data_IF_458347034888
#
_entry.id   IF_458347034888
#
_cell.length_a   1.000
_cell.length_b   1.000
_cell.length_c   1.000
_cell.angle_alpha   90.00
_cell.angle_beta   90.00
_cell.angle_gamma   90.00
#
_symmetry.space_group_name_H-M   'P 1'
#
loop_
_entity.id
_entity.type
_entity.pdbx_description
1 polymer ?
#
# COMPACT_ATOMS: atom_id res chain seq x y z
N UNK A 1 37.98 -5.46 -49.28
CA UNK A 1 36.42 -5.15 -48.65
C UNK A 1 36.46 -5.05 -47.46
N UNK A 2 36.35 -3.42 -46.66
CA UNK A 2 36.68 -3.72 -44.84
C UNK A 2 35.55 -4.08 -44.60
N UNK A 3 35.78 -5.33 -43.54
CA UNK A 3 34.72 -5.97 -42.31
C UNK A 3 34.44 -4.80 -41.27
N UNK A 4 34.82 -3.96 -41.70
CA UNK A 4 35.12 -2.86 -40.17
C UNK A 4 34.35 -1.86 -40.34
N UNK A 5 33.59 -1.09 -41.86
CA UNK A 5 32.93 -0.29 -42.01
C UNK A 5 31.75 -0.89 -42.10
N UNK A 6 31.19 -2.14 -42.27
CA UNK A 6 30.23 -2.95 -42.30
C UNK A 6 29.66 -3.05 -40.71
N UNK A 7 30.71 -3.70 -40.34
CA UNK A 7 30.06 -3.31 -38.49
C UNK A 7 30.03 -1.98 -37.90
N UNK A 8 30.56 -0.30 -38.36
CA UNK A 8 30.22 0.37 -38.06
C UNK A 8 29.06 0.88 -38.78
N UNK A 9 28.79 0.64 -39.99
CA UNK A 9 27.36 0.92 -40.45
C UNK A 9 25.95 0.03 -40.25
N UNK A 10 26.28 -1.60 -39.33
CA UNK A 10 25.00 -2.36 -38.48
C UNK A 10 25.36 -1.54 -37.20
N UNK A 11 26.05 -0.93 -36.37
CA UNK A 11 25.90 -0.42 -35.18
C UNK A 11 25.67 1.03 -35.27
N UNK A 12 25.58 1.40 -36.26
CA UNK A 12 24.92 2.84 -36.73
C UNK A 12 23.21 2.42 -36.70
N UNK A 13 23.31 1.35 -37.49
CA UNK A 13 21.47 1.27 -37.66
C UNK A 13 20.79 0.25 -36.30
N UNK A 14 21.62 -0.17 -35.75
CA UNK A 14 21.43 -0.94 -34.62
C UNK A 14 20.38 0.19 -33.55
N UNK A 15 21.41 1.24 -33.02
CA UNK A 15 21.21 2.45 -32.16
C UNK A 15 19.89 3.40 -32.86
N UNK A 16 19.63 3.37 -34.52
CA UNK A 16 18.55 3.88 -34.79
C UNK A 16 17.40 3.14 -34.60
N UNK A 17 17.59 1.68 -34.54
CA UNK A 17 16.44 0.56 -34.09
C UNK A 17 15.94 0.86 -32.55
N UNK A 18 17.00 0.81 -31.92
CA UNK A 18 17.12 1.33 -30.48
C UNK A 18 16.07 2.90 -29.97
N UNK A 19 16.57 3.39 -31.06
CA UNK A 19 16.08 4.69 -30.22
C UNK A 19 14.44 4.90 -30.75
N UNK A 20 13.95 4.07 -31.22
CA UNK A 20 12.60 4.31 -31.34
C UNK A 20 11.88 3.02 -30.57
N UNK A 21 12.85 2.59 -29.70
CA UNK A 21 12.05 1.41 -28.88
C UNK A 21 11.23 2.28 -27.94
N UNK A 22 9.84 2.06 -27.28
CA UNK A 22 9.23 2.08 -26.36
C UNK A 22 9.37 1.45 -25.01
N UNK A 23 9.91 2.78 -24.21
CA UNK A 23 9.92 1.90 -22.29
C UNK A 23 8.69 2.08 -22.23
N UNK A 24 8.36 1.25 -21.14
CA UNK A 24 7.03 1.16 -20.91
C UNK A 24 7.83 1.45 -18.99
N UNK A 25 6.87 2.15 -18.20
CA UNK A 25 7.28 2.08 -16.97
C UNK A 25 5.53 2.26 -16.10
N UNK A 26 6.14 1.72 -14.80
CA UNK A 26 4.83 1.81 -14.22
C UNK A 26 5.02 2.37 -12.82
N UNK A 27 3.47 3.14 -12.51
CA UNK A 27 3.92 3.98 -10.92
C UNK A 27 2.90 3.46 -10.13
N UNK A 28 2.83 2.80 -9.10
CA UNK A 28 1.56 1.94 -8.07
C UNK A 28 1.97 2.98 -7.11
N UNK A 29 0.56 3.55 -6.64
CA UNK A 29 0.33 4.74 -5.68
C UNK A 29 -0.56 4.09 -4.29
N UNK A 30 0.23 3.96 -3.19
CA UNK A 30 -0.67 3.56 -2.24
C UNK A 30 -0.77 4.62 -1.55
N UNK A 31 -0.84 5.86 -1.46
CA UNK A 31 -1.69 6.78 -0.53
C UNK A 31 -2.96 6.20 0.42
N UNK A 32 -3.86 5.39 -0.40
CA UNK A 32 -4.81 4.55 0.01
C UNK A 32 -4.59 4.23 1.37
N UNK A 33 -3.64 3.64 1.36
CA UNK A 33 -3.22 2.61 2.04
C UNK A 33 -1.88 2.33 2.88
N UNK A 34 -1.01 3.36 2.73
CA UNK A 34 0.23 3.84 3.93
C UNK A 34 0.85 5.39 3.39
N UNK A 35 0.65 5.73 4.13
CA UNK A 35 1.44 7.36 4.06
C UNK A 35 3.04 7.45 4.33
N UNK A 36 3.88 6.89 4.33
CA UNK A 36 4.74 6.40 4.36
C UNK A 36 5.75 4.69 4.28
N UNK A 37 6.70 4.89 3.55
CA UNK A 37 7.62 3.59 2.85
C UNK A 37 8.78 3.32 3.83
N UNK A 38 9.20 4.29 4.84
CA UNK A 38 10.23 4.17 6.31
C UNK A 38 10.02 2.91 7.05
N UNK A 39 9.40 2.24 6.76
CA UNK A 39 9.37 1.22 7.87
C UNK A 39 9.74 0.03 7.11
N UNK A 40 9.54 -0.09 5.40
CA UNK A 40 10.02 -1.21 4.57
C UNK A 40 12.04 -0.96 3.79
N UNK A 41 12.10 0.80 4.09
CA UNK A 41 13.76 0.59 4.07
C UNK A 41 14.36 -0.16 5.21
N UNK A 42 13.90 0.19 6.62
CA UNK A 42 14.48 -0.17 7.70
C UNK A 42 14.08 -1.55 7.85
N UNK A 43 13.53 -2.53 7.51
CA UNK A 43 13.29 -3.89 7.80
C UNK A 43 13.78 -4.70 6.38
N UNK A 44 14.03 -4.04 5.54
CA UNK A 44 14.00 -4.99 4.13
C UNK A 44 15.45 -4.10 3.32
N UNK A 45 16.06 -3.47 3.66
CA UNK A 45 17.11 -2.50 3.35
C UNK A 45 17.15 -2.17 1.86
N UNK A 46 15.75 -1.36 1.86
CA UNK A 46 15.23 -1.03 0.14
C UNK A 46 14.85 0.27 0.28
N UNK A 47 15.66 1.23 -0.60
CA UNK A 47 15.07 2.53 -0.47
C UNK A 47 14.03 2.53 -1.70
N UNK A 48 12.80 2.58 -1.05
CA UNK A 48 11.69 3.13 -2.10
C UNK A 48 11.52 4.65 -2.40
N UNK A 49 12.14 5.57 -1.54
CA UNK A 49 12.03 7.21 -1.12
C UNK A 49 10.86 7.25 -0.25
N UNK A 50 10.69 8.43 0.31
CA UNK A 50 9.43 9.21 0.84
C UNK A 50 8.21 9.21 0.50
N UNK A 51 8.23 9.10 -1.10
CA UNK A 51 7.16 8.90 -1.75
C UNK A 51 6.01 7.61 -1.45
N UNK A 52 4.88 7.33 -0.90
CA UNK A 52 4.13 6.60 -1.09
C UNK A 52 3.54 6.16 -2.80
N UNK A 53 4.36 6.10 -3.54
CA UNK A 53 4.53 5.81 -5.20
C UNK A 53 5.97 4.95 -5.18
N UNK A 54 5.09 3.69 -5.64
CA UNK A 54 6.24 2.60 -6.00
C UNK A 54 6.64 2.63 -7.60
N UNK A 55 7.89 3.00 -8.48
CA UNK A 55 8.43 3.33 -9.58
C UNK A 55 9.18 1.95 -9.92
N UNK A 56 8.62 1.38 -11.24
CA UNK A 56 9.49 0.63 -11.71
C UNK A 56 9.42 -0.11 -13.06
N UNK A 57 10.17 -0.03 -13.80
CA UNK A 57 10.63 -0.32 -15.24
C UNK A 57 10.98 -1.43 -15.40
N UNK A 58 10.13 -2.07 -16.45
CA UNK A 58 10.90 -3.50 -17.21
C UNK A 58 12.63 -3.34 -17.89
N UNK A 59 12.04 -2.22 -18.56
CA UNK A 59 13.76 -1.72 -19.58
C UNK A 59 14.74 -1.81 -18.28
N UNK A 60 15.56 -2.85 -18.85
CA UNK A 60 17.38 -2.68 -18.36
C UNK A 60 18.03 -1.70 -18.59
N UNK A 61 18.48 -0.40 -17.94
CA UNK A 61 20.00 0.56 -18.14
C UNK A 61 20.43 -0.18 -16.96
N UNK A 62 21.45 -1.07 -17.72
CA UNK A 62 21.89 -2.14 -16.98
C UNK A 62 21.32 -2.64 -15.21
N UNK A 63 22.32 -2.60 -14.28
CA UNK A 63 21.41 -2.85 -12.69
C UNK A 63 21.06 -0.92 -12.36
N UNK A 64 21.54 0.22 -12.92
CA UNK A 64 20.98 1.14 -12.83
C UNK A 64 19.61 1.27 -12.82
N UNK A 65 18.87 2.49 -12.20
CA UNK A 65 17.32 2.77 -11.83
C UNK A 65 17.22 3.55 -13.49
N UNK A 66 16.19 3.83 -13.78
CA UNK A 66 15.77 4.36 -15.31
C UNK A 66 15.05 5.96 -14.15
N UNK A 67 16.21 7.31 -15.27
CA UNK A 67 15.52 8.35 -14.34
C UNK A 67 14.88 8.70 -15.89
N UNK A 68 13.49 9.14 -15.16
CA UNK A 68 11.94 10.05 -16.18
C UNK A 68 11.67 11.36 -15.64
N UNK A 69 11.35 12.29 -15.93
CA UNK A 69 11.07 13.40 -15.61
C UNK A 69 11.63 13.90 -14.08
N UNK A 70 12.67 13.25 -13.76
CA UNK A 70 13.79 13.79 -12.73
C UNK A 70 13.09 12.14 -11.70
N UNK A 71 12.38 11.57 -11.94
CA UNK A 71 12.29 10.23 -10.92
C UNK A 71 12.77 8.97 -11.32
N UNK A 72 13.14 8.25 -10.35
CA UNK A 72 13.76 7.11 -10.55
C UNK A 72 12.44 5.80 -10.70
N UNK A 73 12.93 4.94 -11.69
CA UNK A 73 12.27 3.79 -11.68
C UNK A 73 13.13 2.47 -11.33
N UNK A 74 12.65 1.65 -10.84
CA UNK A 74 13.78 0.78 -10.33
C UNK A 74 13.89 -0.37 -11.06
N UNK A 75 15.03 -1.06 -11.74
CA UNK A 75 14.91 -1.99 -12.86
C UNK A 75 13.67 -3.57 -12.21
N UNK A 76 12.88 -3.56 -12.38
CA UNK A 76 11.82 -4.95 -12.00
C UNK A 76 11.11 -5.46 -13.48
N UNK A 77 11.42 -6.61 -13.53
CA UNK A 77 10.59 -7.81 -14.62
C UNK A 77 9.08 -7.13 -14.48
N UNK A 78 8.29 -7.27 -15.27
CA UNK A 78 7.14 -6.73 -15.49
C UNK A 78 6.69 -7.52 -16.93
N UNK A 79 5.54 -8.16 -16.90
CA UNK A 79 4.71 -8.92 -18.39
C UNK A 79 3.28 -7.83 -17.97
N UNK A 80 3.12 -7.43 -19.06
CA UNK A 80 1.55 -7.17 -19.09
C UNK A 80 0.74 -7.42 -20.32
N UNK A 81 -0.57 -7.77 -20.23
CA UNK A 81 -0.85 -8.34 -21.09
C UNK A 81 -2.56 -7.17 -20.92
N UNK A 82 -3.25 -7.22 -22.08
CA UNK A 82 -4.95 -6.64 -22.44
C UNK A 82 -5.20 -5.48 -21.84
N UNK A 83 -3.92 -4.69 -21.99
CA UNK A 83 -3.99 -3.00 -21.89
C UNK A 83 -4.69 -2.64 -23.05
N UNK A 84 -4.70 -3.31 -24.22
CA UNK A 84 -5.85 -2.89 -25.45
C UNK A 84 -7.14 -2.25 -25.17
N UNK A 85 -7.81 -1.67 -25.97
CA UNK A 85 -9.38 -1.36 -25.71
C UNK A 85 -9.69 -2.04 -26.60
N UNK A 86 -10.49 -2.96 -26.23
CA UNK A 86 -11.26 -4.21 -27.36
C UNK A 86 -12.34 -3.39 -28.24
N UNK A 87 -12.44 -3.53 -29.62
CA UNK A 87 -13.72 -2.88 -30.26
C UNK A 87 -15.21 -3.40 -29.74
N UNK A 88 -15.25 -4.32 -29.51
CA UNK A 88 -16.44 -4.59 -28.70
C UNK A 88 -17.11 -3.82 -27.38
N UNK A 89 -16.61 -2.70 -26.70
CA UNK A 89 -17.30 -1.45 -26.65
C UNK A 89 -16.71 -1.63 -24.77
N UNK A 90 -16.39 -3.10 -24.71
CA UNK A 90 -16.09 -3.52 -22.97
C UNK A 90 -14.36 -2.72 -22.44
N UNK A 91 -14.99 -2.57 -21.62
CA UNK A 91 -13.58 -1.74 -20.80
C UNK A 91 -12.17 -2.83 -20.11
N UNK A 92 -11.24 -2.47 -20.76
CA UNK A 92 -9.64 -3.68 -20.97
C UNK A 92 -9.66 -4.07 -19.69
N UNK A 93 -9.66 -5.09 -19.14
CA UNK A 93 -9.07 -5.72 -17.63
C UNK A 93 -7.98 -6.11 -18.04
N UNK A 94 -6.85 -5.55 -17.88
CA UNK A 94 -5.71 -5.59 -17.87
C UNK A 94 -4.67 -6.57 -16.85
N UNK A 95 -3.66 -7.74 -17.33
CA UNK A 95 -3.09 -8.30 -16.12
C UNK A 95 -1.68 -7.95 -16.00
N UNK A 96 -1.43 -7.77 -14.63
CA UNK A 96 -0.43 -7.06 -14.53
C UNK A 96 0.73 -8.31 -13.40
N UNK A 97 1.85 -8.78 -14.29
CA UNK A 97 2.45 -9.93 -13.28
C UNK A 97 3.69 -8.95 -13.32
N UNK A 98 4.09 -9.10 -11.77
CA UNK A 98 5.48 -8.49 -11.78
C UNK A 98 6.25 -9.62 -10.62
N UNK A 99 7.23 -9.16 -11.18
CA UNK A 99 8.74 -10.24 -10.00
C UNK A 99 8.81 -9.65 -8.93
N UNK A 100 8.82 -10.92 -8.29
CA UNK A 100 9.02 -11.15 -6.60
C UNK A 100 10.26 -11.68 -6.62
N UNK A 101 11.61 -10.79 -6.49
CA UNK A 101 12.96 -11.56 -6.23
C UNK A 101 12.80 -11.33 -4.54
N UNK A 102 12.66 -11.99 -4.11
CA UNK A 102 13.01 -12.43 -2.32
C UNK A 102 11.63 -12.21 -1.91
N UNK A 103 10.81 -12.51 -2.18
CA UNK A 103 9.48 -12.25 -1.38
C UNK A 103 9.17 -11.18 -0.87
N UNK A 104 9.63 -9.54 -1.39
CA UNK A 104 9.23 -8.83 -0.88
C UNK A 104 8.17 -7.81 -1.19
N UNK A 105 7.34 -8.19 -2.21
CA UNK A 105 6.45 -7.54 -2.95
C UNK A 105 5.18 -8.17 -2.35
N UNK A 106 5.67 -9.73 -1.88
CA UNK A 106 4.39 -10.53 -1.43
C UNK A 106 4.21 -10.12 -0.17
N UNK A 107 4.93 -9.69 0.65
CA UNK A 107 5.18 -9.17 2.01
C UNK A 107 4.10 -7.50 2.05
N UNK A 108 4.81 -7.19 1.21
CA UNK A 108 3.68 -5.92 0.88
C UNK A 108 2.34 -5.97 1.10
N UNK A 109 2.19 -7.14 -0.01
CA UNK A 109 0.86 -6.79 -0.54
C UNK A 109 0.07 -7.58 0.34
N UNK A 110 0.56 -8.83 1.04
CA UNK A 110 -0.26 -8.78 2.44
C UNK A 110 -0.47 -7.54 3.39
N UNK A 111 0.58 -6.83 3.87
CA UNK A 111 0.69 -5.77 5.07
C UNK A 111 -0.65 -4.89 4.12
N UNK A 112 -0.66 -4.44 2.79
CA UNK A 112 -1.67 -3.72 2.44
C UNK A 112 -2.87 -4.07 1.77
N UNK A 113 -3.63 -5.48 2.09
CA UNK A 113 -4.68 -5.67 1.83
C UNK A 113 -4.93 -6.24 0.06
N UNK A 114 -3.52 -6.74 -0.12
CA UNK A 114 -3.74 -7.32 -1.34
C UNK A 114 -3.80 -6.26 -2.67
N UNK A 115 -3.31 -4.98 -2.14
CA UNK A 115 -3.59 -3.52 -3.05
C UNK A 115 -4.67 -2.97 -4.19
N UNK A 116 -5.61 -3.88 -2.89
CA UNK A 116 -7.13 -3.37 -3.55
C UNK A 116 -7.18 -1.95 -3.52
N UNK A 117 -8.02 -1.26 -4.66
CA UNK A 117 -7.86 -0.09 -5.18
C UNK A 117 -6.72 0.47 -5.32
N UNK A 118 -5.67 0.36 -5.01
CA UNK A 118 -4.51 0.82 -5.32
C UNK A 118 -4.41 1.44 -6.53
N UNK A 119 -3.67 2.85 -7.13
CA UNK A 119 -3.66 3.23 -8.77
C UNK A 119 -2.72 2.67 -9.41
N UNK A 120 -2.67 2.12 -10.16
CA UNK A 120 -1.16 1.88 -11.27
C UNK A 120 -1.35 2.88 -12.62
N UNK A 121 -0.60 3.55 -12.99
CA UNK A 121 -0.50 4.59 -14.00
C UNK A 121 0.82 3.96 -14.68
N UNK A 122 0.34 3.49 -16.08
CA UNK A 122 1.33 3.11 -17.17
C UNK A 122 1.76 4.43 -18.03
N UNK A 123 3.26 4.59 -17.95
CA UNK A 123 3.63 5.71 -18.67
C UNK A 123 4.76 5.01 -19.86
N UNK A 124 4.41 5.71 -20.95
CA UNK A 124 5.13 5.45 -22.12
C UNK A 124 5.67 6.40 -23.02
N UNK A 125 7.20 6.24 -23.12
CA UNK A 125 8.14 7.15 -23.78
C UNK A 125 9.23 6.62 -24.66
N UNK A 126 9.87 7.11 -25.58
CA UNK A 126 10.71 6.70 -26.20
C UNK A 126 12.10 6.51 -26.07
N UNK A 127 12.65 5.72 -26.24
CA UNK A 127 14.57 5.72 -25.84
C UNK A 127 15.02 7.10 -25.89
N UNK A 128 14.37 7.68 -27.24
CA UNK A 128 15.34 9.21 -27.40
C UNK A 128 14.60 10.31 -26.75
N UNK A 129 13.67 10.32 -26.34
CA UNK A 129 13.17 11.20 -24.88
C UNK A 129 13.91 11.34 -23.93
N UNK A 130 14.43 10.35 -23.41
CA UNK A 130 14.60 9.76 -22.27
C UNK A 130 15.60 11.00 -21.46
N UNK A 131 15.65 11.06 -20.58
CA UNK A 131 16.98 12.04 -19.60
C UNK A 131 18.35 12.01 -20.04
N UNK A 132 19.24 12.67 -20.18
CA UNK A 132 20.39 12.20 -20.71
C UNK A 132 20.95 11.74 -19.37
N UNK A 133 20.66 11.54 -18.18
CA UNK A 133 21.35 11.06 -16.98
C UNK A 133 21.29 9.43 -16.94
N UNK A 134 20.70 9.25 -17.66
CA UNK A 134 20.38 7.60 -18.30
C UNK A 134 21.62 7.14 -18.97
N UNK A 135 22.50 8.00 -19.30
CA UNK A 135 23.33 7.58 -20.96
C UNK A 135 24.95 8.08 -20.12
N UNK A 136 25.71 7.12 -19.78
CA UNK A 136 26.97 6.77 -20.01
C UNK A 136 27.84 7.95 -20.37
N UNK A 137 28.38 9.00 -19.34
CA UNK A 137 29.99 9.87 -20.32
C UNK A 137 30.49 9.00 -21.14
N UNK A 138 31.12 9.70 -22.15
CA UNK A 138 32.41 8.71 -22.89
C UNK A 138 33.26 9.21 -22.47
N UNK A 139 34.81 8.69 -22.36
CA UNK A 139 36.14 9.41 -22.37
C UNK A 139 36.88 9.43 -23.59
N UNK A 140 36.97 10.74 -23.83
CA UNK A 140 37.83 10.36 -25.07
C UNK A 140 39.40 10.35 -25.21
N UNK A 141 39.75 10.22 -26.42
CA UNK A 141 40.72 9.43 -26.24
C UNK A 141 42.03 9.78 -25.40
N UNK A 142 41.62 11.21 -25.33
CA UNK A 142 42.87 12.08 -24.35
C UNK A 142 42.08 11.86 -22.82
N UNK A 143 41.72 11.25 -22.50
CA UNK A 143 41.29 10.95 -20.46
C UNK A 143 40.24 12.06 -20.21
N UNK A 144 39.82 12.86 -21.24
CA UNK A 144 38.65 13.85 -20.76
C UNK A 144 37.12 13.09 -20.73
N UNK A 145 36.62 13.31 -19.65
CA UNK A 145 34.94 12.88 -19.70
C UNK A 145 34.27 13.74 -20.42
N UNK A 146 33.67 13.42 -22.11
CA UNK A 146 32.83 14.17 -22.62
C UNK A 146 31.23 13.39 -22.23
N UNK A 147 30.25 14.90 -21.60
CA UNK A 147 28.82 13.90 -21.86
C UNK A 147 28.14 14.26 -22.81
N UNK A 148 28.21 13.13 -23.44
CA UNK A 148 27.54 13.10 -24.63
C UNK A 148 26.16 12.96 -24.16
N UNK A 149 25.03 13.94 -24.12
CA UNK A 149 23.70 13.30 -23.78
C UNK A 149 23.41 12.00 -23.97
N UNK A 150 21.81 12.22 -24.37
CA UNK A 150 21.09 11.14 -24.68
C UNK A 150 21.60 10.65 -26.17
N UNK A 151 22.52 9.57 -26.70
CA UNK A 151 23.32 8.99 -27.63
C UNK A 151 21.79 8.58 -29.01
N UNK A 152 20.90 8.24 -28.28
CA UNK A 152 19.77 8.29 -29.30
C UNK A 152 18.82 9.07 -29.93
N UNK A 153 18.80 10.40 -29.10
CA UNK A 153 18.15 11.25 -29.59
C UNK A 153 18.42 12.86 -28.75
N UNK A 154 17.02 13.54 -28.42
CA UNK A 154 17.51 14.55 -27.60
C UNK A 154 16.34 14.58 -26.08
N UNK A 155 16.71 14.79 -24.95
CA UNK A 155 15.83 14.17 -24.01
C UNK A 155 14.87 15.04 -23.93
N UNK A 156 13.91 15.07 -23.60
CA UNK A 156 12.28 15.73 -24.08
C UNK A 156 10.73 14.98 -22.72
N UNK A 157 11.21 15.45 -21.60
CA UNK A 157 10.44 15.35 -20.72
C UNK A 157 9.22 15.77 -20.92
N UNK A 158 8.44 16.79 -22.21
CA UNK A 158 7.31 16.90 -22.65
C UNK A 158 6.87 15.53 -23.69
N UNK A 159 7.11 14.53 -24.32
CA UNK A 159 7.51 14.18 -25.22
C UNK A 159 6.95 12.33 -24.62
N UNK A 160 5.79 12.18 -24.25
CA UNK A 160 5.08 10.91 -23.96
C UNK A 160 3.79 10.28 -24.45
N UNK A 161 3.38 9.15 -24.41
CA UNK A 161 2.25 8.96 -24.68
C UNK A 161 1.34 9.25 -23.34
N UNK A 162 -0.32 9.54 -23.79
CA UNK A 162 -1.11 9.67 -22.74
C UNK A 162 -0.89 8.59 -21.62
N UNK A 163 -0.79 8.71 -20.62
CA UNK A 163 -0.90 8.16 -19.39
C UNK A 163 -2.00 7.47 -19.11
N UNK A 164 -1.89 5.78 -19.08
CA UNK A 164 -2.99 5.70 -18.67
C UNK A 164 -2.92 4.53 -17.02
N UNK A 165 -4.38 5.14 -16.74
CA UNK A 165 -4.63 5.08 -15.20
C UNK A 165 -5.67 3.68 -15.38
N UNK A 166 -5.09 2.56 -14.27
CA UNK A 166 -5.89 1.45 -14.08
C UNK A 166 -5.81 1.05 -12.45
N UNK A 167 -6.95 0.70 -11.66
CA UNK A 167 -7.21 0.56 -10.47
C UNK A 167 -6.96 -1.27 -10.37
N UNK A 168 -6.19 -1.29 -9.33
CA UNK A 168 -5.70 -3.22 -8.89
C UNK A 168 -7.17 -3.57 -8.09
N UNK A 169 -7.95 -4.36 -9.24
CA UNK A 169 -9.07 -4.75 -8.55
C UNK A 169 -8.98 -5.85 -7.71
N UNK A 170 -8.39 -7.07 -8.21
CA UNK A 170 -8.10 -8.20 -6.89
C UNK A 170 -6.34 -8.94 -7.70
N UNK A 171 -5.38 -9.58 -6.33
CA UNK A 171 -4.43 -10.38 -6.76
C UNK A 171 -5.32 -11.68 -7.69
N UNK A 172 -4.98 -12.24 -8.65
CA UNK A 172 -5.25 -13.69 -9.41
C UNK A 172 -4.54 -14.85 -8.72
N UNK A 173 -3.06 -14.52 -8.43
CA UNK A 173 -1.88 -15.67 -7.87
C UNK A 173 -1.08 -14.63 -7.68
N UNK A 174 -0.45 -15.46 -6.81
CA UNK A 174 0.91 -15.52 -5.82
C UNK A 174 1.75 -16.49 -5.86
N UNK A 175 3.10 -16.34 -6.61
CA UNK A 175 4.11 -17.56 -6.47
C UNK A 175 5.30 -16.55 -5.76
N UNK A 176 6.00 -17.52 -5.24
CA UNK A 176 7.50 -17.15 -4.90
C UNK A 176 8.14 -16.25 -5.77
N UNK A 177 7.92 -16.31 -6.92
CA UNK A 177 8.58 -16.05 -7.87
C UNK A 177 8.35 -14.52 -8.58
N UNK A 178 6.66 -14.51 -8.54
CA UNK A 178 5.87 -13.66 -9.61
C UNK A 178 4.73 -13.05 -8.49
N UNK A 179 4.33 -12.25 -8.62
CA UNK A 179 2.59 -11.60 -8.29
C UNK A 179 1.76 -11.30 -9.32
N UNK A 180 0.51 -12.11 -9.46
CA UNK A 180 -0.49 -11.50 -10.85
C UNK A 180 -1.66 -10.58 -10.17
N UNK A 181 -1.72 -9.85 -11.09
CA UNK A 181 -2.94 -8.43 -10.58
C UNK A 181 -3.71 -8.91 -11.74
N UNK A 182 -5.13 -8.69 -11.42
CA UNK A 182 -6.11 -8.09 -12.20
C UNK A 182 -6.45 -6.50 -11.79
N UNK A 183 -6.38 -5.80 -12.85
CA UNK A 183 -6.27 -4.34 -13.29
C UNK A 183 -7.53 -3.80 -13.79
N UNK A 184 -8.54 -3.21 -13.57
CA UNK A 184 -9.90 -2.26 -13.86
C UNK A 184 -9.96 -0.84 -13.85
N UNK A 185 -10.48 -0.57 -15.29
CA UNK A 185 -10.69 1.27 -15.00
C UNK A 185 -11.57 1.54 -14.17
N UNK A 186 -11.32 2.90 -13.57
CA UNK A 186 -12.43 3.25 -12.04
C UNK A 186 -13.95 3.57 -12.18
N UNK A 187 -13.55 2.89 -13.83
CA UNK A 187 -15.95 2.74 -13.97
C UNK A 187 -16.12 1.10 -13.38
N UNK A 188 -15.20 0.80 -13.36
CA UNK A 188 -15.52 -1.45 -13.00
C UNK A 188 -15.35 -1.41 -11.72
N UNK A 189 -14.44 -0.58 -10.88
CA UNK A 189 -14.47 -0.61 -9.14
C UNK A 189 -15.59 -0.68 -8.97
N UNK A 190 -16.03 -1.82 -8.39
CA UNK A 190 -17.41 -1.85 -7.63
C UNK A 190 -17.41 -0.36 -6.66
N UNK A 191 -18.01 0.43 -6.88
CA UNK A 191 -18.18 1.60 -6.39
C UNK A 191 -19.82 2.42 -6.15
N UNK A 192 -20.37 2.29 -4.86
CA UNK A 192 -21.78 2.06 -4.02
C UNK A 192 -22.35 0.91 -4.56
N UNK A 193 -23.17 0.07 -3.89
CA UNK A 193 -24.05 -0.96 -3.85
C UNK A 193 -24.99 -0.14 -2.89
N UNK A 194 -26.22 0.13 -3.84
CA UNK A 194 -27.28 0.96 -3.27
C UNK A 194 -28.50 -0.47 -2.62
N UNK A 195 -28.72 0.08 -1.38
CA UNK A 195 -28.85 0.90 -0.18
C UNK A 195 -27.32 0.62 0.33
N UNK A 196 -26.40 1.94 0.43
CA UNK A 196 -25.10 2.10 0.95
C UNK A 196 -24.92 1.24 2.40
N UNK A 197 -26.32 0.88 2.80
CA UNK A 197 -26.00 -0.26 4.29
C UNK A 197 -27.55 -1.12 4.28
N UNK A 198 -26.66 -2.02 4.47
CA UNK A 198 -27.80 -3.35 4.92
C UNK A 198 -27.74 -3.53 6.26
N UNK A 199 -28.89 -3.55 6.69
CA UNK A 199 -29.43 -3.78 8.07
C UNK A 199 -29.91 -5.17 8.68
N UNK A 200 -28.95 -5.90 9.06
CA UNK A 200 -29.08 -7.21 9.74
C UNK A 200 -29.53 -7.31 11.21
N UNK A 201 -30.77 -7.95 11.44
CA UNK A 201 -31.53 -7.99 13.04
C UNK A 201 -30.24 -8.68 13.90
N UNK A 202 -29.21 -9.25 13.54
CA UNK A 202 -28.55 -10.67 14.30
C UNK A 202 -26.93 -9.63 14.03
N UNK A 203 -26.29 -8.65 13.25
CA UNK A 203 -25.62 -8.34 12.72
C UNK A 203 -25.13 -6.78 12.79
N UNK A 204 -23.97 -5.91 13.51
CA UNK A 204 -24.15 -4.87 13.49
C UNK A 204 -23.75 -4.20 12.08
N UNK A 205 -24.46 -3.40 11.43
CA UNK A 205 -23.72 -2.67 9.94
C UNK A 205 -22.61 -2.00 9.98
N UNK A 206 -22.37 -1.19 11.46
CA UNK A 206 -21.54 -0.53 11.64
C UNK A 206 -20.17 -1.02 11.27
N UNK A 207 -19.25 0.29 10.45
CA UNK A 207 -17.66 -0.36 10.32
C UNK A 207 -17.06 -0.18 12.54
N UNK A 208 -16.68 -0.89 12.71
CA UNK A 208 -16.02 -1.20 14.35
C UNK A 208 -15.46 0.19 14.36
N UNK A 209 -15.52 0.89 15.48
CA UNK A 209 -14.62 2.00 15.84
C UNK A 209 -14.47 3.06 14.67
N UNK A 210 -15.58 3.24 14.20
CA UNK A 210 -15.60 4.42 12.42
C UNK A 210 -16.92 4.79 13.29
N UNK A 211 -17.59 5.67 12.25
CA UNK A 211 -18.68 6.48 12.06
C UNK A 211 -19.76 5.71 12.32
N UNK A 212 -20.97 6.38 13.71
CA UNK A 212 -22.01 5.16 13.77
C UNK A 212 -21.80 4.15 15.16
N UNK A 213 -20.29 3.77 14.82
CA UNK A 213 -19.94 2.92 15.87
C UNK A 213 -19.06 3.60 17.45
N UNK A 214 -18.79 4.59 16.86
CA UNK A 214 -17.98 5.26 17.92
C UNK A 214 -17.35 4.81 19.18
N UNK A 215 -16.73 4.03 19.21
CA UNK A 215 -16.39 3.09 20.24
C UNK A 215 -14.63 3.56 20.11
N UNK A 216 -14.35 3.95 21.28
CA UNK A 216 -13.00 4.51 21.16
C UNK A 216 -12.30 4.05 22.74
N UNK A 217 -13.05 2.74 23.11
CA UNK A 217 -12.25 2.00 24.22
C UNK A 217 -11.22 1.60 24.31
N UNK A 218 -11.04 0.02 25.31
CA UNK A 218 -10.18 -0.37 25.25
C UNK A 218 -10.16 -1.42 24.50
N UNK A 219 -9.10 -2.44 23.95
CA UNK A 219 -9.63 -3.66 23.13
C UNK A 219 -10.34 -4.42 24.06
N UNK A 220 -11.33 -5.57 23.12
CA UNK A 220 -12.35 -5.99 23.98
C UNK A 220 -11.85 -7.66 23.67
N UNK A 221 -11.94 -7.77 22.33
CA UNK A 221 -12.02 -8.96 21.87
C UNK A 221 -11.14 -9.13 20.77
N UNK A 222 -10.52 -10.37 20.10
CA UNK A 222 -9.71 -10.52 18.99
C UNK A 222 -10.97 -10.83 17.67
N UNK A 223 -10.07 -10.85 15.99
CA UNK A 223 -10.75 -11.55 15.58
C UNK A 223 -11.56 -12.46 15.39
N UNK A 224 -11.09 -14.10 16.69
CA UNK A 224 -12.09 -14.82 16.92
C UNK A 224 -12.94 -14.92 18.05
N UNK A 225 -13.31 -13.86 18.03
CA UNK A 225 -14.18 -13.04 19.52
C UNK A 225 -13.72 -13.82 20.53
N UNK A 226 -12.50 -14.39 20.92
CA UNK A 226 -11.83 -14.56 22.37
C UNK A 226 -11.30 -13.54 22.89
N UNK A 227 -11.49 -13.44 24.41
CA UNK A 227 -10.70 -12.22 25.18
C UNK A 227 -9.25 -12.25 25.04
N UNK A 228 -8.59 -10.82 25.37
CA UNK A 228 -7.43 -10.88 25.27
C UNK A 228 -6.63 -11.64 26.61
N UNK A 229 -7.80 -11.97 27.71
CA UNK A 229 -7.22 -12.35 28.88
C UNK A 229 -6.52 -13.96 28.39
N UNK A 230 -7.13 -14.70 27.38
CA UNK A 230 -6.73 -16.08 26.71
C UNK A 230 -5.02 -16.35 26.59
N UNK A 231 -5.01 -14.69 26.46
CA UNK A 231 -3.04 -14.71 25.87
C UNK A 231 -2.66 -14.07 27.17
N UNK A 232 -2.94 -14.19 28.47
CA UNK A 232 -2.68 -13.94 29.42
C UNK A 232 -2.14 -12.25 29.86
N UNK A 233 -2.96 -11.36 28.90
CA UNK A 233 -3.09 -10.16 29.19
C UNK A 233 -4.47 -9.43 30.06
N UNK A 234 -4.12 -9.25 31.28
CA UNK A 234 -4.83 -8.61 32.27
C UNK A 234 -5.01 -6.98 32.08
N UNK A 235 -4.40 -6.08 31.52
CA UNK A 235 -4.19 -4.93 31.28
C UNK A 235 -3.47 -4.39 30.39
N UNK A 236 -4.25 -3.55 29.62
CA UNK A 236 -3.85 -2.97 28.70
C UNK A 236 -2.80 -1.82 28.61
N UNK A 237 -1.42 -1.02 28.59
CA UNK A 237 -0.40 -0.59 28.78
C UNK A 237 -0.28 0.30 27.18
N UNK A 238 0.06 1.56 27.60
CA UNK A 238 0.85 2.66 26.93
C UNK A 238 2.01 2.37 26.46
N UNK A 239 2.54 2.36 25.07
CA UNK A 239 3.72 1.96 24.83
C UNK A 239 5.03 2.50 25.39
N UNK A 240 4.62 3.79 25.42
CA UNK A 240 5.60 4.94 26.00
C UNK A 240 6.29 4.66 27.21
N UNK A 241 5.31 4.23 28.00
CA UNK A 241 5.21 4.31 29.78
C UNK A 241 5.12 3.25 30.27
N UNK A 242 4.80 2.39 29.47
CA UNK A 242 3.78 1.09 30.65
C UNK A 242 2.55 1.41 31.46
N UNK A 243 2.29 2.44 31.72
CA UNK A 243 1.56 2.85 32.22
C UNK A 243 -0.01 2.21 31.89
N UNK A 244 -0.86 2.18 32.58
CA UNK A 244 -2.34 1.69 32.34
C UNK A 244 -3.26 2.51 31.52
N UNK A 245 -3.95 2.02 30.32
CA UNK A 245 -4.21 2.82 29.44
C UNK A 245 -6.01 3.18 30.05
N UNK A 246 -5.78 3.88 30.87
CA UNK A 246 -7.25 4.28 31.50
C UNK A 246 -8.05 5.79 30.56
N UNK A 247 -9.13 5.10 30.20
CA UNK A 247 -9.96 5.88 29.37
C UNK A 247 -11.17 6.90 30.22
N UNK A 248 -10.77 6.80 31.45
CA UNK A 248 -11.44 7.39 32.37
C UNK A 248 -12.34 9.19 32.07
N UNK A 249 -11.12 10.17 31.72
CA UNK A 249 -11.24 11.33 31.73
C UNK A 249 -11.04 12.05 30.58
N UNK A 250 -10.53 11.78 29.21
CA UNK A 250 -10.18 11.87 27.99
C UNK A 250 -11.15 11.62 26.90
N UNK A 251 -11.47 12.33 25.61
CA UNK A 251 -12.19 11.85 24.82
C UNK A 251 -11.04 10.54 24.62
N UNK A 252 -11.70 9.11 24.03
CA UNK A 252 -11.24 8.21 23.40
C UNK A 252 -10.25 8.36 22.15
N UNK A 253 -10.50 9.38 21.54
CA UNK A 253 -10.22 9.68 20.10
C UNK A 253 -8.41 10.09 20.23
N UNK A 254 -8.19 11.45 21.78
CA UNK A 254 -7.11 11.73 21.95
C UNK A 254 -6.01 10.25 22.47
N UNK A 255 -6.41 9.64 23.01
CA UNK A 255 -5.19 7.95 23.61
C UNK A 255 -5.01 7.52 22.48
N UNK A 256 -5.61 7.00 21.22
CA UNK A 256 -5.74 6.48 20.32
C UNK A 256 -5.07 7.23 19.41
N UNK A 257 -4.68 8.51 18.96
CA UNK A 257 -4.19 9.24 18.33
C UNK A 257 -2.36 9.07 18.99
N UNK A 258 -1.83 8.58 20.21
CA UNK A 258 -0.67 8.74 20.91
C UNK A 258 -0.34 7.19 21.04
N UNK A 259 -1.09 6.43 20.53
CA UNK A 259 -0.21 4.51 21.03
C UNK A 259 0.31 4.58 19.57
N UNK A 260 0.76 5.32 18.84
CA UNK A 260 1.10 4.95 17.37
C UNK A 260 2.21 3.76 17.12
N UNK A 261 2.24 2.73 16.17
CA UNK A 261 3.18 1.74 15.96
C UNK A 261 4.20 2.40 15.38
N UNK A 262 5.60 1.91 15.95
CA UNK A 262 6.54 2.31 15.16
C UNK A 262 7.71 1.31 15.01
N UNK A 263 8.49 0.67 13.64
CA UNK A 263 9.48 -0.20 13.51
C UNK A 263 10.50 0.18 14.73
N UNK A 264 10.99 1.10 14.79
CA UNK A 264 11.95 1.59 16.05
C UNK A 264 12.01 1.44 16.94
N UNK A 265 10.94 0.91 17.73
CA UNK A 265 11.19 0.46 19.37
C UNK A 265 10.72 -1.27 19.83
N UNK A 266 11.10 -1.63 20.61
CA UNK A 266 10.54 -2.75 21.49
C UNK A 266 9.26 -2.45 21.92
N UNK A 267 8.45 -3.73 22.18
CA UNK A 267 7.05 -3.36 22.88
C UNK A 267 7.06 -4.53 23.69
N UNK A 268 6.54 -4.33 25.36
CA UNK A 268 6.25 -4.96 26.06
C UNK A 268 4.62 -6.05 26.39
N UNK A 269 5.06 -6.92 26.47
CA UNK A 269 3.36 -7.98 26.83
C UNK A 269 2.01 -6.86 27.13
N UNK A 270 1.13 -6.71 26.60
CA UNK A 270 0.51 -6.03 26.95
C UNK A 270 0.24 -4.29 26.47
N UNK A 271 1.23 -3.76 25.87
CA UNK A 271 1.17 -2.61 25.37
C UNK A 271 0.00 -2.92 23.91
N UNK A 272 -0.75 -1.79 23.69
CA UNK A 272 -1.72 -1.50 22.64
C UNK A 272 -1.05 -0.13 21.49
N UNK A 273 -1.34 -0.69 20.50
CA UNK A 273 -0.52 0.61 19.16
C UNK A 273 -1.64 0.58 18.46
N UNK A 274 -1.79 1.63 17.89
CA UNK A 274 -2.50 1.72 16.52
C UNK A 274 -1.92 2.20 15.37
N UNK A 275 -2.09 1.50 14.13
CA UNK A 275 -1.49 1.25 13.51
C UNK A 275 -1.86 2.64 12.64
N UNK A 276 -0.21 3.36 12.11
CA UNK A 276 -0.26 4.89 11.46
C UNK A 276 -0.54 4.44 10.47
N UNK A 277 -1.00 3.77 9.38
CA UNK A 277 -1.80 3.64 8.00
C UNK A 277 -3.38 4.40 8.36
N UNK A 278 -3.23 5.45 7.38
CA UNK A 278 -4.96 5.47 6.95
C UNK A 278 -5.74 4.95 6.50
N UNK A 279 -6.87 4.49 6.70
CA UNK A 279 -7.37 3.93 5.66
C UNK A 279 -8.82 4.49 5.29
N UNK A 280 -9.59 4.85 4.34
CA UNK A 280 -10.51 5.85 4.46
C UNK A 280 -11.94 4.74 4.55
N UNK A 281 -12.76 5.16 5.00
CA UNK A 281 -13.08 6.23 5.86
C UNK A 281 -12.21 5.88 7.49
N UNK A 282 -11.32 7.08 7.71
CA UNK A 282 -9.82 7.07 8.79
C UNK A 282 -10.62 6.66 9.88
N UNK A 283 -10.41 4.82 10.36
CA UNK A 283 -10.71 4.04 11.29
C UNK A 283 -9.11 3.94 11.69
N UNK A 284 -9.34 3.56 13.03
CA UNK A 284 -7.77 3.24 14.35
C UNK A 284 -8.17 1.60 13.88
N UNK A 285 -6.88 1.15 13.57
CA UNK A 285 -6.60 -0.21 13.58
C UNK A 285 -5.57 -0.67 15.05
N UNK A 286 -6.66 -0.67 16.04
CA UNK A 286 -5.81 -1.22 17.33
C UNK A 286 -5.06 -2.85 17.45
N UNK A 287 -3.45 -2.61 17.66
CA UNK A 287 -2.96 -4.41 17.85
C UNK A 287 -2.39 -4.17 19.33
N UNK A 288 -2.99 -5.50 20.03
CA UNK A 288 -2.51 -5.62 21.15
C UNK A 288 -1.07 -6.51 21.44
N UNK A 289 -0.13 -6.41 21.74
CA UNK A 289 0.90 -7.09 22.13
C UNK A 289 1.22 -8.14 23.10
N UNK A 290 0.93 -9.77 22.07
CA UNK A 290 1.23 -10.63 23.06
C UNK A 290 2.20 -11.31 23.58
N UNK A 291 3.31 -11.04 23.07
CA UNK A 291 4.65 -11.85 23.45
C UNK A 291 5.85 -10.47 23.19
N UNK A 292 6.72 -10.13 24.25
CA UNK A 292 7.52 -9.25 24.36
C UNK A 292 8.79 -9.06 23.38
N UNK A 293 8.95 -8.28 22.62
CA UNK A 293 9.88 -8.91 21.80
C UNK A 293 10.99 -6.98 21.82
N UNK A 294 12.25 -6.81 21.34
CA UNK A 294 12.61 -5.80 21.14
C UNK A 294 12.98 -5.09 19.46
N UNK A 295 13.56 -4.06 19.61
CA UNK A 295 13.60 -3.45 18.12
C UNK A 295 14.35 -4.51 17.31
N UNK A 296 14.00 -4.41 15.91
CA UNK A 296 13.13 -3.77 15.08
C UNK A 296 11.40 -4.29 15.25
N UNK A 297 10.76 -3.64 15.78
CA UNK A 297 9.05 -4.20 15.68
C UNK A 297 8.62 -4.75 14.45
N UNK A 298 7.87 -6.38 14.47
CA UNK A 298 7.66 -6.87 13.97
C UNK A 298 6.18 -6.71 13.66
N UNK A 299 5.68 -6.54 12.22
CA UNK A 299 4.97 -5.77 11.53
C UNK A 299 3.46 -6.54 12.08
N UNK A 300 2.50 -5.38 13.00
CA UNK A 300 1.06 -5.87 13.55
C UNK A 300 0.41 -7.23 12.60
N UNK A 301 0.57 -6.34 11.33
CA UNK A 301 -0.58 -7.58 10.37
C UNK A 301 -0.19 -8.25 9.98
N UNK A 302 1.22 -9.52 10.32
CA UNK A 302 2.04 -10.29 9.35
C UNK A 302 1.51 -11.34 10.68
N UNK A 303 2.74 -10.53 11.72
CA UNK A 303 3.34 -11.34 12.75
C UNK A 303 2.32 -11.39 14.16
N UNK A 304 1.22 -13.03 13.85
CA UNK A 304 0.11 -13.05 14.80
C UNK A 304 0.63 -13.65 16.05
N UNK A 305 2.07 -13.81 16.11
CA UNK A 305 2.59 -14.69 17.84
C UNK A 305 3.02 -13.14 18.37
N UNK A 306 3.42 -11.95 17.59
CA UNK A 306 3.12 -10.86 18.72
C UNK A 306 2.56 -9.78 18.84
N UNK A 307 1.28 -10.08 17.65
CA UNK A 307 0.16 -9.17 17.55
C UNK A 307 -0.97 -9.62 17.48
N UNK A 308 -1.84 -9.18 18.06
CA UNK A 308 -3.44 -9.60 17.83
C UNK A 308 -4.33 -8.12 17.81
N UNK A 309 -5.13 -8.06 16.72
CA UNK A 309 -6.02 -7.15 16.23
C UNK A 309 -6.92 -6.80 17.39
N UNK A 310 -7.23 -6.05 18.01
CA UNK A 310 -8.67 -5.26 18.46
C UNK A 310 -9.59 -5.66 17.23
N UNK A 311 -10.87 -6.75 17.20
CA UNK A 311 -11.87 -6.56 16.47
C UNK A 311 -13.31 -7.09 17.20
N UNK A 312 -14.44 -6.44 16.04
CA UNK A 312 -15.90 -7.14 16.39
C UNK A 312 -16.33 -7.86 15.82
N UNK A 313 -17.32 -9.06 16.59
CA UNK A 313 -17.63 -10.18 16.22
C UNK A 313 -19.05 -9.54 15.37
N UNK A 314 -19.20 -8.25 15.27
CA UNK A 314 -20.27 -7.51 15.13
C UNK A 314 -21.47 -7.97 15.28
N UNK A 315 -21.75 -9.01 16.74
CA UNK A 315 -23.23 -9.35 17.17
C UNK A 315 -23.57 -8.30 18.44
N UNK A 316 -24.68 -8.56 18.59
CA UNK A 316 -25.11 -7.77 20.32
C UNK A 316 -24.30 -8.16 21.36
N UNK A 317 -23.99 -9.06 21.46
CA UNK A 317 -23.40 -9.41 22.45
C UNK A 317 -22.03 -8.68 22.60
N UNK A 318 -21.25 -8.34 20.76
CA UNK A 318 -20.02 -7.97 21.06
C UNK A 318 -19.80 -6.12 21.40
N UNK A 319 -20.92 -5.50 21.22
CA UNK A 319 -21.31 -4.26 21.21
C UNK A 319 -21.80 -4.15 22.71
N UNK A 320 -22.16 -5.54 23.62
CA UNK A 320 -22.70 -4.94 24.95
C UNK A 320 -21.34 -5.08 25.77
N UNK A 321 -20.05 -6.25 25.37
CA UNK A 321 -18.83 -5.69 25.97
C UNK A 321 -18.25 -4.76 26.53
N UNK A 322 -18.45 -3.99 25.03
CA UNK A 322 -18.02 -2.36 24.97
C UNK A 322 -18.93 -1.19 25.60
N UNK A 323 -20.21 -1.35 25.27
CA UNK A 323 -21.35 -0.54 25.75
C UNK A 323 -21.99 -0.82 26.71
N UNK A 324 -21.92 -2.26 27.81
CA UNK A 324 -22.31 -2.51 28.27
C UNK A 324 -22.79 -1.59 30.10
N UNK A 325 -21.55 -0.91 30.19
CA UNK A 325 -21.62 0.21 31.22
C UNK A 325 -22.63 1.20 31.09
N UNK A 326 -22.65 1.60 29.39
CA UNK A 326 -23.72 2.89 29.14
C UNK A 326 -25.15 2.06 29.35
N UNK A 327 -25.24 0.84 28.91
CA UNK A 327 -26.84 0.27 29.50
C UNK A 327 -26.76 0.26 30.79
N UNK A 328 -26.16 -0.09 31.69
CA UNK A 328 -26.35 0.24 33.03
C UNK A 328 -26.62 1.60 33.72
N UNK A 329 -26.21 2.44 32.88
CA UNK A 329 -26.68 4.04 32.72
C UNK A 329 -28.06 4.19 32.00
N UNK A 330 -28.64 3.51 31.54
CA UNK A 330 -30.28 4.11 30.88
C UNK A 330 -29.74 4.45 29.49
N UNK A 331 -28.29 4.62 28.27
CA UNK A 331 -28.24 4.97 27.28
C UNK A 331 -28.13 3.37 26.54
N UNK A 332 -29.12 3.81 25.23
CA UNK A 332 -28.96 2.55 24.44
C UNK A 332 -27.65 1.98 24.19
N UNK A 333 -27.62 0.77 23.21
CA UNK A 333 -26.60 0.15 22.35
C UNK A 333 -26.80 0.47 21.23
N UNK A 334 -25.35 1.51 20.02
CA UNK A 334 -25.68 1.73 19.17
C UNK A 334 -24.97 0.18 18.42
N UNK A 335 -26.71 -0.28 18.23
CA UNK A 335 -26.31 -1.84 17.34
C UNK A 335 -27.73 -1.44 16.16
N UNK A 336 -27.16 -1.89 14.90
CA UNK A 336 -27.91 -1.80 14.42
C UNK A 336 -28.37 -1.00 13.49
N UNK A 337 -28.21 0.33 13.83
CA UNK A 337 -28.25 1.16 13.04
C UNK A 337 -29.39 2.01 12.75
N UNK A 338 -30.34 1.87 13.97
CA UNK A 338 -31.26 2.24 13.63
C UNK A 338 -31.46 3.97 13.61
N UNK A 339 -32.33 5.02 12.63
CA UNK A 339 -31.75 6.32 12.63
C UNK A 339 -31.93 7.08 13.74
N UNK A 340 -32.12 6.69 14.77
CA UNK A 340 -33.36 7.24 15.59
C UNK A 340 -32.12 7.85 16.62
N UNK A 341 -31.36 7.00 17.11
CA UNK A 341 -30.73 6.98 18.49
C UNK A 341 -29.27 7.87 18.34
N UNK A 342 -29.09 8.50 17.04
CA UNK A 342 -27.82 10.26 17.34
C UNK A 342 -28.27 10.85 16.22
N UNK A 343 -29.05 11.97 16.60
CA UNK A 343 -29.08 13.08 15.38
C UNK A 343 -27.93 13.17 14.43
N UNK A 344 -27.67 12.58 13.48
CA UNK A 344 -26.81 12.65 12.28
C UNK A 344 -27.45 14.53 11.51
N UNK A 345 -27.42 15.35 12.70
CA UNK A 345 -27.53 16.37 11.69
C UNK A 345 -26.27 16.98 10.78
N UNK A 346 -26.15 16.76 9.67
CA UNK A 346 -25.18 16.95 8.68
C UNK A 346 -24.73 18.80 9.15
N UNK A 347 -23.87 18.83 9.31
CA UNK A 347 -23.17 20.49 9.08
C UNK A 347 -22.40 20.57 8.13
#
# INVERSE_FOLDING_TARGET
>A
MDSDSAKERITDEIFKLESDAIIEMFEIDFSNLQNDFSFLDKQYKINLGSEPVYRFCSSVNLTNPIIWQGKQYQPLPVHTTDFEIPSDGRLPRPKLIIANPSGLLSTIVLMNYDFHGCKVTRKRTFVKFLDDANFRDRTDKNGAVVKEGNPSGQADPQAFLPDEAFYINKKTAETRESLEFELTSILEMEGVRFPAREMLADHCSFRYRGLGCNYCGIPCETETGKSFAEYGISAYTHPDNDAPIQLANQSGRDIIETIKWSVDRGYNKGNVVNWPGHKEPLVPSLFVCVQTHEEPSPNPYISKEFWIMDSCQKTLNACLKRWGAEVRSGRGIPFGGFPETDGMKHA
#
